data_IF_969011939035
#
_entry.id   IF_969011939035
#
_cell.length_a   1.000
_cell.length_b   1.000
_cell.length_c   1.000
_cell.angle_alpha   90.00
_cell.angle_beta   90.00
_cell.angle_gamma   90.00
#
_symmetry.space_group_name_H-M   'P 1'
#
loop_
_entity.id
_entity.type
_entity.pdbx_description
1 polymer ?
#
# COMPACT_ATOMS: atom_id res chain seq x y z
N UNK A 1 -18.19 8.75 5.04
CA UNK A 1 -17.35 7.26 5.78
C UNK A 1 -15.87 7.93 5.97
N UNK A 2 -15.57 7.58 7.00
CA UNK A 2 -14.04 8.13 8.13
C UNK A 2 -12.95 7.16 7.61
N UNK A 3 -12.39 7.53 6.07
CA UNK A 3 -11.44 6.54 5.59
C UNK A 3 -10.46 6.44 6.60
N UNK A 4 -9.85 7.43 7.61
CA UNK A 4 -9.11 6.65 8.99
C UNK A 4 -9.34 5.91 9.44
N UNK A 5 -10.84 5.65 10.00
CA UNK A 5 -11.38 4.32 10.87
C UNK A 5 -11.63 2.98 9.91
N UNK A 6 -12.04 3.07 8.81
CA UNK A 6 -11.57 2.16 7.77
C UNK A 6 -10.50 1.39 7.75
N UNK A 7 -9.45 2.47 7.38
CA UNK A 7 -8.08 1.62 7.62
C UNK A 7 -7.64 1.28 8.84
N UNK A 8 -8.39 1.87 9.72
CA UNK A 8 -7.67 1.40 11.24
C UNK A 8 -8.48 -0.09 11.28
N UNK A 9 -9.28 0.13 11.09
CA UNK A 9 -10.25 -1.42 11.37
C UNK A 9 -9.57 -2.79 10.26
N UNK A 10 -9.32 -2.14 9.08
CA UNK A 10 -8.60 -3.24 8.05
C UNK A 10 -7.47 -3.43 8.97
N UNK A 11 -6.41 -2.74 9.66
CA UNK A 11 -5.27 -3.24 10.22
C UNK A 11 -5.45 -3.63 11.56
N UNK A 12 -6.09 -3.39 12.05
CA UNK A 12 -6.90 -4.11 13.27
C UNK A 12 -7.33 -5.73 13.26
N UNK A 13 -7.96 -5.77 12.25
CA UNK A 13 -8.32 -7.02 11.66
C UNK A 13 -7.27 -7.91 10.75
N UNK A 14 -6.26 -7.69 10.26
CA UNK A 14 -5.23 -8.15 9.84
C UNK A 14 -4.27 -8.72 11.10
N UNK A 15 -4.33 -7.61 11.93
CA UNK A 15 -3.43 -8.37 13.40
C UNK A 15 -4.21 -9.28 14.09
N UNK A 16 -5.80 -9.29 14.12
CA UNK A 16 -6.30 -10.38 15.07
C UNK A 16 -6.23 -11.51 14.18
N UNK A 17 -6.34 -11.29 12.82
CA UNK A 17 -6.68 -12.79 11.81
C UNK A 17 -5.04 -13.41 11.90
N UNK A 18 -4.11 -13.05 11.79
CA UNK A 18 -2.74 -13.21 11.77
C UNK A 18 -1.81 -13.30 13.39
N UNK A 19 -2.17 -12.89 13.65
CA UNK A 19 -1.42 -13.26 15.69
C UNK A 19 -0.24 -12.93 15.31
N UNK A 20 0.38 -13.60 15.99
CA UNK A 20 2.13 -13.91 15.88
C UNK A 20 2.47 -14.51 14.07
N UNK A 21 1.56 -14.97 13.35
CA UNK A 21 1.61 -15.19 11.82
C UNK A 21 1.85 -14.22 10.89
N UNK A 22 1.07 -13.31 11.50
CA UNK A 22 0.95 -11.68 10.81
C UNK A 22 2.28 -11.43 10.35
N UNK A 23 2.99 -11.30 11.11
CA UNK A 23 4.77 -10.84 11.08
C UNK A 23 4.84 -11.66 10.34
N UNK A 24 5.01 -12.85 10.18
CA UNK A 24 5.59 -13.69 9.14
C UNK A 24 4.97 -13.42 7.73
N UNK A 25 3.57 -13.06 7.06
CA UNK A 25 3.43 -13.23 6.15
C UNK A 25 3.56 -12.20 5.77
N UNK A 26 4.06 -10.77 6.63
CA UNK A 26 4.52 -9.47 5.55
C UNK A 26 5.91 -9.89 5.48
N UNK A 27 6.84 -10.70 6.22
CA UNK A 27 8.13 -10.67 5.62
C UNK A 27 8.00 -11.63 4.73
N UNK A 28 7.50 -12.21 4.69
CA UNK A 28 7.26 -12.99 2.86
C UNK A 28 6.64 -12.59 2.07
N UNK A 29 6.08 -11.49 2.36
CA UNK A 29 5.32 -10.71 1.23
C UNK A 29 6.54 -9.74 0.81
N UNK A 30 7.34 -9.00 1.65
CA UNK A 30 9.03 -8.53 1.70
C UNK A 30 9.54 -9.36 0.42
N UNK A 31 9.58 -10.34 1.11
CA UNK A 31 10.41 -11.07 -0.25
C UNK A 31 9.93 -10.64 -1.55
N UNK A 32 8.87 -10.83 -1.79
CA UNK A 32 8.36 -10.17 -3.61
C UNK A 32 8.50 -8.97 -3.44
N UNK A 33 9.49 -8.01 -2.66
CA UNK A 33 9.33 -6.35 -2.82
C UNK A 33 8.32 -5.50 -2.38
N UNK A 34 8.95 -4.25 -2.57
CA UNK A 34 7.75 -3.33 -1.93
C UNK A 34 7.04 -3.16 -2.95
N UNK A 35 5.37 -2.95 -2.67
CA UNK A 35 4.17 -2.87 -3.71
C UNK A 35 4.90 -1.18 -4.29
N UNK A 36 4.89 -1.23 -5.68
CA UNK A 36 4.74 -0.21 -6.58
C UNK A 36 3.97 -0.01 -7.73
N UNK A 37 3.68 1.29 -8.00
CA UNK A 37 2.58 1.69 -9.44
C UNK A 37 3.21 1.09 -11.05
N UNK A 38 2.47 0.62 -11.37
CA UNK A 38 2.94 0.28 -12.74
C UNK A 38 3.35 1.20 -13.67
N UNK A 39 2.54 2.23 -13.64
CA UNK A 39 2.92 2.93 -14.49
C UNK A 39 3.76 4.43 -14.48
N UNK A 40 4.44 4.57 -12.67
CA UNK A 40 4.90 5.76 -12.56
C UNK A 40 6.10 4.95 -12.01
N UNK A 41 6.00 3.65 -11.47
CA UNK A 41 7.35 2.78 -11.12
C UNK A 41 7.86 3.44 -9.28
N UNK A 42 6.91 4.32 -8.98
CA UNK A 42 7.31 4.60 -7.66
C UNK A 42 6.98 3.74 -6.06
N UNK A 43 7.45 3.65 -5.56
CA UNK A 43 6.58 2.86 -4.42
C UNK A 43 5.77 3.42 -3.42
N UNK A 44 4.85 2.25 -3.36
CA UNK A 44 3.87 2.64 -1.87
C UNK A 44 4.47 3.05 -0.91
N UNK A 45 3.62 3.72 0.39
CA UNK A 45 4.28 4.25 1.31
C UNK A 45 3.60 4.04 2.36
N UNK A 46 3.78 3.97 4.17
CA UNK A 46 3.10 3.85 5.40
C UNK A 46 2.18 2.49 5.17
N UNK A 47 0.93 2.97 5.33
CA UNK A 47 0.15 1.48 6.22
C UNK A 47 -0.34 0.89 4.55
N UNK A 48 -0.06 1.82 3.85
CA UNK A 48 -0.33 0.86 2.17
C UNK A 48 0.17 -0.13 2.03
N UNK A 49 1.58 -0.25 2.08
CA UNK A 49 2.54 -1.18 2.03
C UNK A 49 1.81 -2.51 2.54
N UNK A 50 1.61 -2.42 4.02
CA UNK A 50 1.23 -3.43 4.62
C UNK A 50 -0.32 -4.03 4.09
N UNK A 51 -1.50 -3.10 4.00
CA UNK A 51 -2.43 -3.50 2.86
C UNK A 51 -2.03 -4.13 1.78
N UNK A 52 -1.31 -3.33 0.76
CA UNK A 52 -1.06 -4.17 -0.32
C UNK A 52 -0.64 -5.45 -0.33
N UNK A 53 0.29 -5.92 1.08
CA UNK A 53 1.38 -7.04 1.01
C UNK A 53 0.18 -8.40 1.49
N UNK A 54 -0.54 -7.61 2.37
CA UNK A 54 -1.85 -8.42 2.97
C UNK A 54 -2.55 -8.76 1.86
N UNK A 55 -3.16 -7.73 0.61
CA UNK A 55 -4.38 -8.43 0.22
C UNK A 55 -3.62 -9.22 -1.31
N UNK A 56 -1.55 -9.54 -1.26
CA UNK A 56 -1.54 -10.19 -2.31
C UNK A 56 -1.23 -11.48 -1.96
N UNK A 57 -0.75 -11.71 -0.32
CA UNK A 57 -0.88 -12.94 0.08
C UNK A 57 -2.01 -13.92 0.22
N UNK A 58 -3.38 -13.02 0.19
CA UNK A 58 -4.80 -13.59 0.47
C UNK A 58 -4.78 -14.07 -0.73
N UNK A 59 -5.48 -13.15 -1.93
CA UNK A 59 -5.20 -13.19 -3.02
C UNK A 59 -4.68 -14.36 -3.94
N UNK A 60 -3.46 -14.34 -3.29
CA UNK A 60 -2.25 -15.39 -4.04
C UNK A 60 -1.26 -14.71 -5.38
N UNK A 61 -1.43 -13.26 -5.51
CA UNK A 61 -0.79 -12.70 -6.49
C UNK A 61 0.88 -12.56 -6.24
N UNK A 62 1.24 -12.68 -7.69
CA UNK A 62 2.74 -13.39 -7.66
C UNK A 62 3.76 -11.69 -7.58
N UNK A 63 2.70 -10.72 -8.06
CA UNK A 63 3.32 -9.92 -8.76
C UNK A 63 3.00 -8.47 -7.20
N UNK A 64 4.28 -7.37 -6.96
CA UNK A 64 3.91 -6.37 -5.89
C UNK A 64 3.59 -4.80 -6.87
N UNK A 65 3.28 -5.36 -8.31
CA UNK A 65 2.79 -4.05 -8.87
C UNK A 65 1.08 -4.17 -8.93
N UNK A 66 1.23 -2.28 -8.66
CA UNK A 66 -0.32 -2.06 -8.92
C UNK A 66 -0.60 -0.77 -9.42
N UNK A 67 -1.85 -0.74 -10.06
CA UNK A 67 -1.61 1.13 -10.47
C UNK A 67 -3.89 0.58 -9.96
N UNK A 68 -4.14 2.09 -10.03
CA UNK A 68 -5.42 2.69 -10.29
C UNK A 68 -6.38 2.00 -11.90
N UNK A 69 -7.35 2.00 -11.69
CA UNK A 69 -8.12 1.75 -12.74
C UNK A 69 -8.12 2.81 -13.96
N UNK A 70 -7.93 3.51 -13.72
CA UNK A 70 -7.33 5.07 -15.05
C UNK A 70 -6.13 4.93 -15.32
N UNK A 71 -5.13 4.56 -15.31
CA UNK A 71 -3.82 4.67 -15.06
C UNK A 71 -4.10 2.84 -16.26
N UNK A 72 -4.42 1.86 -15.63
CA UNK A 72 -4.56 0.76 -16.52
C UNK A 72 -5.01 1.23 -17.58
N UNK A 73 -6.08 1.91 -18.06
CA UNK A 73 -7.20 2.48 -19.32
C UNK A 73 -6.02 3.11 -20.02
N UNK A 74 -5.35 4.03 -19.55
CA UNK A 74 -4.65 4.95 -20.07
C UNK A 74 -3.33 4.26 -20.84
N UNK A 75 -3.16 3.16 -20.40
CA UNK A 75 -2.04 2.12 -21.10
C UNK A 75 -2.55 1.45 -21.98
N UNK A 76 -3.92 1.33 -21.96
CA UNK A 76 -4.56 0.79 -22.77
C UNK A 76 -4.51 -0.43 -22.61
N UNK A 77 -5.13 -0.84 -21.27
CA UNK A 77 -5.15 -2.03 -20.68
C UNK A 77 -6.81 -2.15 -19.99
N UNK A 78 -7.08 -3.42 -19.30
CA UNK A 78 -8.60 -3.47 -19.14
C UNK A 78 -8.71 -4.38 -17.59
N UNK A 79 -9.49 -3.77 -16.66
CA UNK A 79 -9.32 -4.31 -15.29
C UNK A 79 -10.80 -5.54 -15.92
N UNK A 80 -10.70 -6.80 -15.14
CA UNK A 80 -11.66 -7.99 -15.35
C UNK A 80 -12.53 -7.32 -14.80
N UNK A 81 -13.51 -7.92 -15.62
CA UNK A 81 -15.01 -7.55 -15.00
C UNK A 81 -15.52 -8.82 -13.56
N UNK A 82 -15.71 -7.92 -12.75
CA UNK A 82 -15.74 -8.60 -11.34
C UNK A 82 -15.06 -8.24 -10.36
N UNK A 83 -13.81 -7.74 -11.25
CA UNK A 83 -12.57 -7.46 -9.85
C UNK A 83 -12.74 -6.63 -8.87
N UNK A 84 -12.10 -6.91 -7.71
CA UNK A 84 -12.18 -5.78 -6.18
C UNK A 84 -11.18 -4.72 -6.70
N UNK A 85 -11.37 -3.83 -6.56
CA UNK A 85 -9.97 -2.66 -6.02
C UNK A 85 -9.45 -3.29 -4.25
N UNK A 86 -8.68 -2.68 -3.94
CA UNK A 86 -7.93 -2.38 -2.84
C UNK A 86 -8.22 -1.04 -2.25
N UNK A 87 -9.18 -0.72 -1.02
CA UNK A 87 -8.66 0.59 -1.04
C UNK A 87 -7.51 0.86 0.19
N UNK A 88 -6.94 1.77 -0.31
CA UNK A 88 -5.60 2.81 0.17
C UNK A 88 -6.09 4.15 0.30
N UNK A 89 -5.14 4.59 1.58
CA UNK A 89 -5.36 5.74 1.92
C UNK A 89 -4.10 6.54 1.67
N UNK A 90 -4.21 8.08 1.14
CA UNK A 90 -3.01 8.86 1.17
C UNK A 90 -3.26 10.52 1.97
N UNK A 91 -2.40 10.94 2.89
CA UNK A 91 -2.74 12.24 3.37
C UNK A 91 -1.64 13.20 2.68
N UNK A 92 -2.57 14.06 2.75
CA UNK A 92 -2.05 15.55 1.30
C UNK A 92 -2.41 16.60 2.05
N UNK A 93 -1.13 17.96 2.80
CA UNK A 93 -1.62 18.63 3.34
C UNK A 93 -2.52 19.74 2.54
N UNK A 94 -3.74 19.99 2.40
CA UNK A 94 -4.56 21.27 2.37
C UNK A 94 -4.41 22.75 2.83
N UNK A 95 -4.46 23.83 1.84
CA UNK A 95 -4.23 25.21 2.14
C UNK A 95 -5.76 25.43 2.65
N UNK A 96 -5.89 25.91 3.59
CA UNK A 96 -7.03 26.04 4.35
C UNK A 96 -7.45 27.35 3.26
N UNK A 97 -8.73 27.20 2.70
CA UNK A 97 -9.59 28.42 2.20
C UNK A 97 -9.58 29.39 2.82
N UNK A 98 -9.16 30.90 2.84
CA UNK A 98 -9.70 32.23 3.58
C UNK A 98 -11.33 31.69 3.66
N UNK A 99 -11.74 31.83 5.30
CA UNK A 99 -13.28 32.21 5.29
C UNK A 99 -14.04 31.10 6.31
N UNK A 100 -13.20 29.57 6.11
CA UNK A 100 -13.65 28.27 6.99
C UNK A 100 -13.33 28.60 7.97
N UNK A 101 -14.24 29.02 9.49
CA UNK A 101 -14.08 29.14 10.43
C UNK A 101 -13.98 27.92 11.40
N UNK A 102 -12.76 27.88 12.37
CA UNK A 102 -12.08 26.61 13.32
C UNK A 102 -13.91 25.87 13.99
N UNK A 103 -14.37 24.36 13.42
CA UNK A 103 -14.75 23.49 13.87
C UNK A 103 -13.78 22.45 14.44
N UNK A 104 -13.10 22.57 15.98
CA UNK A 104 -12.78 21.35 16.67
C UNK A 104 -11.45 20.65 15.69
N UNK A 105 -10.23 21.36 15.76
CA UNK A 105 -8.96 21.21 16.14
C UNK A 105 -8.22 21.95 16.58
N UNK A 106 -7.36 20.41 17.29
CA UNK A 106 -6.32 20.82 18.65
C UNK A 106 -5.12 21.80 17.71
N UNK A 107 -4.95 22.55 18.07
CA UNK A 107 -3.80 23.20 17.91
C UNK A 107 -2.52 22.23 18.49
N UNK A 108 -1.94 21.79 17.88
CA UNK A 108 -0.34 21.10 18.00
C UNK A 108 0.01 21.11 16.48
N UNK A 109 1.21 21.99 16.23
CA UNK A 109 2.28 21.54 15.46
C UNK A 109 2.15 22.38 14.10
N UNK A 110 0.69 22.62 13.65
CA UNK A 110 0.83 23.25 12.34
C UNK A 110 1.23 24.37 11.64
N UNK A 111 1.71 24.06 10.66
CA UNK A 111 2.00 25.84 10.04
C UNK A 111 0.41 26.47 9.69
N UNK A 112 0.38 27.50 9.71
CA UNK A 112 -0.42 28.40 10.21
C UNK A 112 -1.31 28.32 8.60
N UNK A 113 -2.37 27.43 8.17
CA UNK A 113 -3.33 27.42 6.89
C UNK A 113 -3.15 26.09 6.29
N UNK A 114 -2.50 25.00 6.98
CA UNK A 114 -2.15 23.88 6.27
C UNK A 114 -2.94 22.80 7.25
N UNK A 115 -4.12 22.10 6.75
CA UNK A 115 -4.45 20.22 7.41
C UNK A 115 -4.63 19.45 6.68
N UNK A 116 -3.85 18.41 7.35
CA UNK A 116 -3.78 16.98 6.91
C UNK A 116 -5.14 16.20 6.19
N UNK A 117 -5.41 16.41 4.79
CA UNK A 117 -6.20 15.49 4.74
C UNK A 117 -6.18 14.23 4.14
N UNK A 118 -7.03 13.04 4.59
CA UNK A 118 -6.85 11.77 4.10
C UNK A 118 -7.94 11.48 3.08
N UNK A 119 -7.33 11.36 2.34
CA UNK A 119 -7.99 11.16 0.41
C UNK A 119 -7.77 9.29 0.70
N UNK A 120 -8.96 8.29 0.27
CA UNK A 120 -9.47 7.64 -0.23
C UNK A 120 -8.89 7.41 -1.79
N UNK A 121 -8.02 5.75 -2.05
CA UNK A 121 -7.80 6.20 -3.95
C UNK A 121 -7.99 4.32 -3.86
N UNK A 122 -8.30 3.77 -4.79
CA UNK A 122 -8.32 2.39 -5.11
C UNK A 122 -7.30 1.99 -5.96
N UNK A 123 -6.58 0.81 -5.75
CA UNK A 123 -6.09 0.14 -6.61
C UNK A 123 -6.03 -1.58 -6.89
N UNK A 124 -5.71 -1.61 -7.80
CA UNK A 124 -5.99 -3.26 -8.70
C UNK A 124 -4.03 -3.66 -8.78
N UNK A 125 -4.30 -5.05 -8.75
CA UNK A 125 -2.98 -5.51 -8.65
C UNK A 125 -2.83 -5.81 -10.31
N UNK A 126 -1.52 -6.10 -11.09
CA UNK A 126 -1.42 -6.58 -12.63
C UNK A 126 -2.09 -7.94 -12.85
N UNK A 127 -2.23 -8.62 -12.03
CA UNK A 127 -2.56 -9.73 -12.00
C UNK A 127 -4.19 -9.77 -11.92
N UNK A 128 -5.18 -8.60 -12.46
CA UNK A 128 -6.48 -8.42 -11.72
C UNK A 128 -6.58 -7.88 -13.55
N UNK A 129 -5.18 -7.62 -14.41
CA UNK A 129 -5.39 -6.52 -15.34
C UNK A 129 -5.22 -7.01 -16.45
N UNK A 130 -6.23 -7.30 -17.61
CA UNK A 130 -5.56 -7.52 -19.05
C UNK A 130 -5.28 -6.84 -19.95
N UNK A 131 -4.34 -6.82 -20.66
CA UNK A 131 -3.42 -5.82 -21.90
C UNK A 131 -2.34 -5.31 -21.27
N UNK A 132 -1.60 -5.75 -20.17
CA UNK A 132 -0.41 -5.63 -19.95
C UNK A 132 0.73 -5.85 -20.29
N UNK A 133 1.71 -5.22 -20.96
CA UNK A 133 3.37 -6.27 -21.21
C UNK A 133 3.48 -7.14 -19.91
N UNK A 134 4.08 -8.29 -20.48
CA UNK A 134 4.39 -9.50 -19.24
C UNK A 134 5.61 -8.44 -18.92
N UNK A 135 6.19 -7.66 -18.91
CA UNK A 135 7.18 -7.20 -18.00
C UNK A 135 7.25 -6.75 -16.56
N UNK A 136 5.67 -6.27 -16.80
CA UNK A 136 5.16 -5.80 -15.51
C UNK A 136 4.25 -6.89 -14.69
N UNK A 137 3.83 -8.04 -15.14
CA UNK A 137 2.97 -9.02 -14.59
C UNK A 137 4.35 -10.28 -14.25
N UNK A 138 4.89 -10.71 -14.71
CA UNK A 138 6.43 -10.89 -14.20
C UNK A 138 6.39 -10.88 -12.71
N UNK A 139 6.64 -11.94 -11.76
CA UNK A 139 7.21 -11.42 -10.49
C UNK A 139 8.21 -11.01 -10.42
N UNK A 140 8.60 -9.56 -10.63
CA UNK A 140 10.30 -9.63 -9.96
C UNK A 140 10.30 -10.77 -8.79
N UNK A 141 11.76 -11.25 -9.34
CA UNK A 141 12.74 -11.75 -8.35
C UNK A 141 13.37 -11.36 -7.91
N UNK A 142 13.17 -10.19 -7.19
CA UNK A 142 14.43 -9.50 -6.55
C UNK A 142 14.93 -10.70 -5.39
N UNK A 143 16.15 -11.60 -6.36
CA UNK A 143 17.18 -11.94 -5.31
C UNK A 143 17.78 -11.31 -4.38
N UNK A 144 17.32 -10.41 -3.63
CA UNK A 144 17.29 -10.01 -2.09
C UNK A 144 17.51 -11.01 -1.52
N UNK A 145 19.17 -11.90 -2.13
CA UNK A 145 19.46 -12.74 -0.66
C UNK A 145 19.48 -11.63 0.85
N UNK A 146 18.50 -11.89 1.34
CA UNK A 146 18.50 -11.53 2.58
C UNK A 146 20.01 -12.29 3.11
N UNK A 147 20.68 -11.09 3.16
CA UNK A 147 22.54 -11.49 3.56
C UNK A 147 22.20 -10.63 4.97
N UNK A 148 21.81 -11.70 6.35
CA UNK A 148 21.75 -11.26 7.74
C UNK A 148 22.64 -10.24 8.04
N UNK A 149 22.33 -9.46 8.11
CA UNK A 149 23.36 -8.75 8.76
C UNK A 149 24.59 -9.51 9.70
N UNK A 150 25.81 -9.88 9.55
CA UNK A 150 26.58 -10.69 10.47
C UNK A 150 26.71 -9.96 11.79
N UNK A 151 26.74 -8.99 11.78
CA UNK A 151 26.62 -8.21 13.30
C UNK A 151 25.97 -8.31 13.99
N UNK A 152 24.91 -8.13 13.07
CA UNK A 152 23.34 -8.67 14.11
C UNK A 152 23.13 -10.08 14.34
N UNK A 153 23.78 -10.85 14.20
CA UNK A 153 23.76 -12.17 14.18
C UNK A 153 24.84 -12.68 15.03
N UNK A 154 26.01 -11.91 15.37
CA UNK A 154 27.16 -12.31 16.21
C UNK A 154 26.28 -11.26 17.63
N UNK A 155 25.71 -10.10 17.52
CA UNK A 155 25.46 -9.75 18.91
C UNK A 155 23.92 -10.74 19.63
N UNK A 156 23.40 -11.70 18.52
CA UNK A 156 22.27 -12.66 19.21
C UNK A 156 23.17 -13.89 19.63
N UNK A 157 23.90 -14.30 18.61
CA UNK A 157 24.75 -15.35 19.61
C UNK A 157 25.62 -15.13 20.81
N UNK A 158 25.57 -14.02 21.05
CA UNK A 158 26.62 -13.86 22.83
C UNK A 158 25.93 -13.80 23.50
#
# INVERSE_FOLDING_TARGET
>A
MDIRQVITDKIIAMLEKGGFEARSRWTRAAQGGFPSNGKTGDRYNGVNVLILWDEAIERGYASNVWMTYKQAEGMGAQVRKGEKAVLCAYFEMVKRKAGEADQGGTEEGGKAGFFPMCKPFWLFNVAQIDGLPESMTEPVVTANEFSPIEEAEKLIAA
#
